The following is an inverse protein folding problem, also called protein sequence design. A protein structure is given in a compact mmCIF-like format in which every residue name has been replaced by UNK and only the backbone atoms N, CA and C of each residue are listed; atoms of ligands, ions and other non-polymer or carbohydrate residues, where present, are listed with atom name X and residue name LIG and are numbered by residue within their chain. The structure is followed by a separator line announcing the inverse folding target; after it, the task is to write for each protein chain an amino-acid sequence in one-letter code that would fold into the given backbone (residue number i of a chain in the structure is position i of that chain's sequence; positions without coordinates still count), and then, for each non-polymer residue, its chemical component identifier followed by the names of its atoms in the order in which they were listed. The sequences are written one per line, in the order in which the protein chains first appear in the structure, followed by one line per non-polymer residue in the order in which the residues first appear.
data_IF_657659817702
#
_entry.id   IF_657659817702
#
_cell.length_a   1.000
_cell.length_b   1.000
_cell.length_c   1.000
_cell.angle_alpha   90.00
_cell.angle_beta   90.00
_cell.angle_gamma   90.00
#
_symmetry.space_group_name_H-M   'P 1'
#
loop_
_entity.id
_entity.type
_entity.pdbx_description
1 polymer ?
#
# COMPACT_ATOMS: atom_id res chain seq x y z
N UNK A 1 -19.60 14.35 6.73
CA UNK A 1 -18.81 14.07 5.57
C UNK A 1 -17.35 13.86 6.04
N UNK A 2 -16.68 12.44 5.11
CA UNK A 2 -15.51 12.38 6.36
C UNK A 2 -14.74 13.64 4.79
N UNK A 3 -13.53 13.88 5.22
CA UNK A 3 -12.34 14.99 4.18
C UNK A 3 -11.98 13.99 2.88
N UNK A 4 -12.31 12.71 2.50
CA UNK A 4 -12.10 12.05 2.05
C UNK A 4 -13.18 11.71 0.84
N UNK A 5 -14.28 11.40 1.48
CA UNK A 5 -15.64 11.94 0.56
C UNK A 5 -15.79 13.05 -0.01
N UNK A 6 -15.68 14.15 0.77
CA UNK A 6 -15.69 15.33 -0.29
C UNK A 6 -14.83 15.99 -0.75
N UNK A 7 -13.67 15.25 -0.69
CA UNK A 7 -12.52 15.26 -2.08
C UNK A 7 -12.84 14.86 -3.09
N UNK A 8 -13.52 13.45 -3.08
CA UNK A 8 -13.67 12.13 -4.30
C UNK A 8 -15.02 12.99 -5.00
N UNK A 9 -15.78 13.61 -3.75
CA UNK A 9 -17.24 14.14 -4.89
C UNK A 9 -16.39 15.31 -5.51
N UNK A 10 -15.83 16.71 -5.00
CA UNK A 10 -15.00 17.34 -5.86
C UNK A 10 -14.33 16.88 -6.82
N UNK A 11 -13.47 15.92 -7.05
CA UNK A 11 -13.22 15.79 -8.38
C UNK A 11 -13.69 14.86 -9.50
N UNK A 12 -15.08 13.85 -8.50
CA UNK A 12 -15.88 13.88 -9.72
C UNK A 12 -16.82 14.92 -10.44
N UNK A 13 -17.22 15.97 -9.51
CA UNK A 13 -18.12 16.76 -10.05
C UNK A 13 -17.15 17.63 -11.39
N UNK A 14 -15.83 17.56 -11.34
CA UNK A 14 -15.46 18.15 -12.54
C UNK A 14 -14.90 17.07 -13.75
N UNK A 15 -14.87 16.28 -13.48
CA UNK A 15 -14.95 14.86 -14.14
C UNK A 15 -16.46 15.00 -14.92
N UNK A 16 -17.62 15.43 -14.54
CA UNK A 16 -18.70 15.43 -14.56
C UNK A 16 -18.73 16.93 -15.82
N UNK A 17 -18.33 17.74 -15.53
CA UNK A 17 -17.82 18.96 -16.84
C UNK A 17 -17.62 18.35 -17.30
N UNK A 18 -16.18 17.46 -17.52
CA UNK A 18 -14.99 17.22 -18.76
C UNK A 18 -16.47 16.09 -19.56
N UNK A 19 -16.79 15.16 -19.12
CA UNK A 19 -17.08 14.25 -19.78
C UNK A 19 -18.62 13.97 -19.78
N UNK A 20 -19.49 14.92 -19.18
CA UNK A 20 -20.93 14.94 -19.38
C UNK A 20 -21.45 14.26 -18.09
N UNK A 21 -22.93 14.63 -17.66
CA UNK A 21 -23.47 14.54 -16.46
C UNK A 21 -23.61 12.68 -16.87
N UNK A 22 -23.45 10.89 -17.76
CA UNK A 22 -23.72 10.17 -17.75
C UNK A 22 -22.59 9.17 -17.19
N UNK A 23 -21.90 9.91 -16.91
CA UNK A 23 -20.90 9.30 -16.00
C UNK A 23 -21.49 8.82 -14.49
N UNK A 24 -20.51 7.65 -13.98
CA UNK A 24 -20.54 7.16 -12.96
C UNK A 24 -19.82 6.96 -12.00
N UNK A 25 -19.56 7.54 -10.56
CA UNK A 25 -18.55 7.41 -9.97
C UNK A 25 -18.64 6.04 -9.43
N UNK A 26 -17.29 5.19 -9.49
CA UNK A 26 -17.38 3.72 -8.74
C UNK A 26 -15.80 3.76 -8.42
N UNK A 27 -15.60 3.19 -7.57
CA UNK A 27 -14.04 2.40 -6.62
C UNK A 27 -14.10 1.17 -6.94
N UNK A 28 -12.44 0.85 -7.63
CA UNK A 28 -12.19 -0.41 -7.78
C UNK A 28 -12.11 -0.96 -6.55
N UNK A 29 -13.01 -2.29 -7.03
CA UNK A 29 -12.75 -3.35 -5.93
C UNK A 29 -11.93 -4.63 -6.06
N UNK A 30 -11.92 -4.83 -7.01
CA UNK A 30 -10.66 -6.00 -7.51
C UNK A 30 -10.17 -5.69 -8.32
N UNK A 31 -9.06 -6.33 -9.02
CA UNK A 31 -8.00 -6.11 -10.21
C UNK A 31 -7.60 -7.87 -10.55
N UNK A 32 -7.91 -7.83 -11.88
CA UNK A 32 -7.73 -9.42 -12.16
C UNK A 32 -6.61 -9.22 -13.35
N UNK A 33 -6.17 -10.38 -14.37
CA UNK A 33 -5.34 -10.06 -15.26
C UNK A 33 -6.35 -9.56 -16.42
N UNK A 34 -5.78 -8.24 -16.99
CA UNK A 34 -6.20 -7.58 -18.06
C UNK A 34 -7.92 -7.15 -17.88
N UNK A 35 -7.96 -7.10 -16.45
CA UNK A 35 -9.76 -6.15 -16.02
C UNK A 35 -9.20 -5.92 -14.97
N UNK A 36 -10.26 -4.83 -14.57
CA UNK A 36 -10.70 -4.90 -13.32
C UNK A 36 -12.33 -4.60 -12.79
N UNK A 37 -12.54 -4.90 -11.53
CA UNK A 37 -14.03 -4.85 -11.39
C UNK A 37 -13.82 -3.32 -10.68
N UNK A 38 -15.10 -2.75 -10.56
CA UNK A 38 -15.57 -1.28 -9.94
C UNK A 38 -17.09 -1.14 -9.28
N UNK A 39 -17.39 -1.15 -8.12
CA UNK A 39 -18.10 -0.77 -7.82
C UNK A 39 -18.70 0.57 -7.61
N UNK A 40 -19.98 0.77 -8.32
CA UNK A 40 -20.68 1.81 -8.73
C UNK A 40 -21.21 3.01 -7.43
N UNK A 41 -20.88 4.22 -6.85
CA UNK A 41 -20.93 4.45 -5.51
C UNK A 41 -22.27 5.76 -5.63
N UNK A 42 -22.21 6.49 -7.34
CA UNK A 42 -23.07 6.98 -7.30
C UNK A 42 -23.17 7.16 -9.29
N UNK A 43 -24.09 7.39 -9.63
CA UNK A 43 -24.60 7.53 -11.57
C UNK A 43 -25.85 7.82 -11.32
N UNK A 44 -26.27 8.08 -12.67
CA UNK A 44 -27.69 8.72 -13.22
C UNK A 44 -28.79 7.55 -12.88
N UNK A 45 -28.65 6.55 -12.82
CA UNK A 45 -29.57 5.41 -13.04
C UNK A 45 -29.10 4.08 -11.85
N UNK A 46 -28.44 3.75 -11.26
CA UNK A 46 -27.86 3.09 -10.41
C UNK A 46 -28.36 2.95 -9.04
N UNK A 47 -29.38 2.18 -8.87
CA UNK A 47 -29.86 1.50 -7.58
C UNK A 47 -29.54 0.51 -6.65
N UNK A 48 -28.29 0.69 -6.00
CA UNK A 48 -27.96 -0.34 -5.26
C UNK A 48 -26.85 -0.55 -5.61
N UNK A 49 -25.84 -1.67 -4.57
CA UNK A 49 -24.61 -1.91 -4.70
C UNK A 49 -24.28 -2.40 -6.29
N UNK A 50 -24.05 -1.96 -7.68
CA UNK A 50 -23.57 -2.28 -8.71
C UNK A 50 -21.94 -2.73 -8.73
N UNK A 51 -21.43 -3.90 -8.96
CA UNK A 51 -20.32 -3.73 -9.82
C UNK A 51 -19.98 -4.50 -11.11
N UNK A 52 -19.45 -3.31 -11.84
CA UNK A 52 -19.31 -3.45 -13.32
C UNK A 52 -17.81 -4.40 -13.26
N UNK A 53 -17.20 -5.10 -14.42
CA UNK A 53 -15.94 -5.36 -15.06
C UNK A 53 -15.98 -4.64 -16.30
N UNK A 54 -14.50 -4.02 -16.10
CA UNK A 54 -13.93 -3.44 -16.83
C UNK A 54 -12.80 -3.46 -17.65
N UNK A 55 -12.53 -4.22 -18.54
CA UNK A 55 -11.52 -4.75 -19.35
C UNK A 55 -10.80 -3.66 -19.75
N UNK A 56 -9.47 -3.88 -19.61
CA UNK A 56 -8.20 -2.57 -20.17
C UNK A 56 -8.13 -2.55 -21.45
N UNK A 57 -8.53 -3.46 -21.94
CA UNK A 57 -8.42 -3.00 -24.12
C UNK A 57 -9.61 -2.49 -24.58
N UNK A 58 -10.32 -2.22 -23.44
CA UNK A 58 -11.86 -1.49 -23.82
C UNK A 58 -11.66 -0.01 -24.82
N UNK A 59 -11.82 0.13 -25.91
CA UNK A 59 -11.80 1.49 -26.24
C UNK A 59 -12.23 2.15 -25.24
N UNK A 60 -11.81 3.91 -25.31
CA UNK A 60 -12.41 4.55 -24.54
C UNK A 60 -11.82 4.85 -23.04
N UNK A 61 -11.19 4.18 -22.94
CA UNK A 61 -10.21 3.93 -21.61
C UNK A 61 -9.33 4.89 -21.70
N UNK A 62 -8.96 5.69 -20.61
CA UNK A 62 -8.02 6.89 -20.22
C UNK A 62 -6.49 6.60 -20.12
N UNK A 63 -5.82 5.41 -21.51
CA UNK A 63 -4.60 4.87 -21.25
C UNK A 63 -3.71 5.41 -20.81
N UNK A 64 -3.57 6.71 -21.37
CA UNK A 64 -2.57 7.60 -21.51
C UNK A 64 -2.87 8.62 -19.78
N UNK A 65 -3.53 8.01 -18.45
CA UNK A 65 -3.64 8.66 -17.09
C UNK A 65 -2.78 8.14 -16.57
N UNK A 66 -1.67 9.20 -16.36
CA UNK A 66 -0.69 8.51 -15.61
C UNK A 66 -0.81 7.70 -14.38
N UNK A 67 -1.79 7.16 -13.82
CA UNK A 67 -2.26 6.12 -12.51
C UNK A 67 -2.84 5.07 -13.56
N UNK A 68 -2.91 4.95 -14.88
CA UNK A 68 -3.16 3.76 -15.64
C UNK A 68 -1.93 2.54 -15.47
N UNK A 69 -2.55 1.28 -15.47
CA UNK A 69 -3.94 1.28 -14.97
C UNK A 69 -4.41 1.19 -13.53
N UNK A 70 -5.38 1.23 -13.27
CA UNK A 70 -6.27 1.25 -11.63
C UNK A 70 -5.71 0.00 -10.90
N UNK A 71 -5.58 0.58 -9.94
CA UNK A 71 -5.36 -0.20 -8.68
C UNK A 71 -6.53 -0.56 -7.86
N UNK A 72 -6.60 -1.44 -6.52
CA UNK A 72 -7.54 -1.70 -5.93
C UNK A 72 -7.79 -0.38 -4.97
N UNK A 73 -9.13 0.29 -4.76
CA UNK A 73 -9.16 1.08 -3.71
C UNK A 73 -9.00 2.43 -4.53
N UNK A 74 -8.78 2.64 -5.82
CA UNK A 74 -9.15 3.92 -7.29
C UNK A 74 -10.65 4.34 -7.02
N UNK A 75 -10.51 5.17 -7.40
CA UNK A 75 -11.65 5.97 -7.29
C UNK A 75 -11.62 6.16 -8.95
N UNK A 76 -12.84 5.93 -10.19
CA UNK A 76 -12.74 6.17 -11.24
C UNK A 76 -14.20 6.68 -11.68
N UNK A 77 -14.14 7.28 -12.49
CA UNK A 77 -15.24 7.82 -13.22
C UNK A 77 -15.54 7.30 -14.63
N UNK A 78 -16.54 6.22 -14.63
CA UNK A 78 -17.05 5.31 -16.07
C UNK A 78 -17.94 5.95 -16.54
N UNK A 79 -17.67 5.43 -17.81
CA UNK A 79 -18.62 6.28 -18.62
C UNK A 79 -19.69 4.95 -19.19
N UNK A 80 -20.93 4.78 -19.81
CA UNK A 80 -21.37 3.73 -20.55
C UNK A 80 -21.90 2.55 -19.62
N UNK A 81 -21.90 3.26 -17.91
CA UNK A 81 -21.99 1.29 -16.98
C UNK A 81 -23.55 1.77 -16.89
N UNK A 82 -24.28 1.55 -17.66
CA UNK A 82 -25.53 1.72 -17.52
C UNK A 82 -25.92 -0.15 -17.84
N UNK A 83 -26.56 -0.62 -16.91
CA UNK A 83 -27.12 -1.93 -16.71
C UNK A 83 -28.00 -2.40 -17.66
N UNK A 84 -27.92 -1.90 -18.57
CA UNK A 84 -28.98 -2.69 -20.15
C UNK A 84 -27.90 -3.28 -20.87
N UNK A 85 -28.27 -4.36 -20.70
CA UNK A 85 -27.96 -5.48 -21.48
C UNK A 85 -27.83 -5.78 -23.21
N UNK A 86 -26.68 -4.87 -23.83
CA UNK A 86 -26.93 -4.59 -24.60
C UNK A 86 -25.84 -3.70 -25.09
N UNK A 87 -24.24 -4.09 -25.98
CA UNK A 87 -23.34 -3.65 -26.37
C UNK A 87 -22.57 -2.50 -26.06
N UNK A 88 -23.05 -1.02 -25.09
CA UNK A 88 -21.51 -0.77 -24.44
C UNK A 88 -21.11 -1.13 -23.55
N UNK A 89 -20.00 -1.08 -23.66
CA UNK A 89 -18.56 -2.04 -22.46
C UNK A 89 -18.49 -0.85 -21.63
N UNK A 90 -18.78 -0.78 -20.08
CA UNK A 90 -18.27 -0.12 -19.37
C UNK A 90 -16.94 0.65 -19.29
N UNK A 91 -16.43 1.81 -20.00
CA UNK A 91 -14.78 2.36 -19.53
C UNK A 91 -14.49 3.17 -18.37
N UNK A 92 -13.58 3.52 -18.17
CA UNK A 92 -12.78 4.51 -17.66
C UNK A 92 -12.54 5.69 -18.53
N UNK A 93 -12.68 6.95 -18.18
CA UNK A 93 -12.88 8.30 -18.61
C UNK A 93 -11.81 8.60 -17.90
N UNK A 94 -11.87 8.47 -16.81
CA UNK A 94 -11.22 9.11 -15.58
C UNK A 94 -10.55 8.27 -14.21
N UNK A 95 -9.38 8.73 -13.41
CA UNK A 95 -8.49 8.15 -12.27
C UNK A 95 -8.55 9.38 -11.54
N UNK A 96 -9.27 9.10 -10.60
CA UNK A 96 -9.10 10.42 -9.44
C UNK A 96 -7.95 10.75 -8.83
N UNK A 97 -7.22 11.25 -8.35
CA UNK A 97 -5.75 11.51 -7.71
C UNK A 97 -5.64 11.05 -6.81
N UNK A 98 -4.90 9.51 -6.39
CA UNK A 98 -4.80 9.33 -5.14
C UNK A 98 -4.22 9.88 -3.78
N UNK A 99 -4.92 9.42 -2.47
CA UNK A 99 -4.22 10.23 -1.87
C UNK A 99 -3.42 9.82 -0.70
N UNK A 100 -3.14 8.44 -0.57
CA UNK A 100 -2.19 7.39 -0.33
C UNK A 100 -2.49 6.39 -1.50
N UNK A 101 -0.82 5.65 -1.49
CA UNK A 101 -0.95 4.42 -2.08
C UNK A 101 -0.06 3.49 -1.23
N UNK A 102 0.19 2.23 -2.00
CA UNK A 102 1.23 1.26 -1.37
C UNK A 102 1.78 0.56 -2.66
N UNK A 103 3.00 0.45 -2.58
CA UNK A 103 3.94 0.15 -3.46
C UNK A 103 4.59 -1.15 -3.45
N UNK A 104 4.98 -2.09 -4.29
CA UNK A 104 6.11 -2.75 -4.23
C UNK A 104 7.10 -3.15 -5.42
N UNK A 105 8.16 -3.09 -5.41
CA UNK A 105 9.08 -3.64 -6.57
C UNK A 105 8.40 -4.43 -6.94
N UNK A 106 8.40 -3.95 -8.92
CA UNK A 106 8.07 -4.47 -9.85
C UNK A 106 8.79 -6.25 -9.82
N UNK A 107 8.52 -7.55 -9.57
CA UNK A 107 8.62 -8.92 -9.60
C UNK A 107 9.67 -9.53 -10.67
N UNK A 108 9.49 -8.39 -11.98
CA UNK A 108 9.76 -8.73 -13.12
C UNK A 108 11.49 -8.37 -13.21
N UNK A 109 11.95 -7.41 -12.11
CA UNK A 109 13.49 -6.67 -12.03
C UNK A 109 13.60 -5.64 -13.63
N UNK A 110 12.35 -5.71 -14.31
CA UNK A 110 12.74 -4.64 -15.07
C UNK A 110 11.63 -3.10 -14.77
N UNK A 111 11.08 -3.02 -14.08
CA UNK A 111 9.77 -2.30 -13.33
C UNK A 111 10.35 -1.30 -12.65
N UNK A 112 9.91 -0.24 -12.70
CA UNK A 112 9.33 1.08 -11.96
C UNK A 112 8.49 0.28 -10.64
N UNK A 113 8.06 0.91 -9.28
CA UNK A 113 7.88 0.29 -8.23
C UNK A 113 6.55 0.03 -8.52
N UNK A 114 5.41 -0.57 -8.75
CA UNK A 114 3.80 -0.85 -8.84
C UNK A 114 3.37 -0.44 -7.54
N UNK A 115 2.11 0.31 -8.11
CA UNK A 115 1.31 0.44 -6.97
C UNK A 115 -0.14 -1.01 -6.73
N UNK A 116 0.09 -1.01 -5.76
CA UNK A 116 -1.06 -2.47 -5.25
C UNK A 116 -2.31 -1.81 -4.45
N UNK A 117 -2.26 -0.91 -3.96
CA UNK A 117 -3.54 -0.51 -3.18
C UNK A 117 -3.20 1.35 -3.46
N UNK A 118 -4.29 2.28 -3.56
CA UNK A 118 -4.74 3.38 -3.42
C UNK A 118 -5.82 3.79 -2.29
N UNK A 119 -5.70 4.84 -2.00
CA UNK A 119 -6.64 5.85 -1.05
C UNK A 119 -6.41 5.11 0.08
N UNK A 120 -5.83 4.43 1.21
CA UNK A 120 -5.40 3.74 2.10
C UNK A 120 -5.70 4.64 3.59
N UNK A 121 -5.87 4.85 4.24
CA UNK A 121 -6.27 5.50 5.46
C UNK A 121 -5.77 5.29 6.91
N UNK A 122 -5.63 3.81 6.63
CA UNK A 122 -4.88 3.17 7.72
C UNK A 122 -3.87 2.42 7.43
N UNK A 123 -2.52 1.94 7.80
CA UNK A 123 -1.34 0.66 7.44
C UNK A 123 -1.64 -0.50 8.93
N UNK A 124 -2.91 -1.00 9.34
CA UNK A 124 -3.03 -2.52 10.49
C UNK A 124 -1.73 -3.10 10.45
N UNK A 125 -0.84 -2.50 11.39
CA UNK A 125 0.29 -3.77 11.88
C UNK A 125 -0.09 -4.24 12.92
N UNK A 126 -0.40 -5.83 12.10
CA UNK A 126 -0.85 -6.82 13.43
C UNK A 126 0.62 -8.12 13.68
N UNK A 127 0.79 -7.64 14.90
CA UNK A 127 2.09 -8.21 15.43
C UNK A 127 1.85 -9.00 16.62
N UNK A 128 2.29 -10.47 16.46
CA UNK A 128 1.58 -11.45 17.65
C UNK A 128 2.68 -11.07 18.81
N UNK A 129 2.33 -11.51 19.50
CA UNK A 129 3.12 -11.36 20.71
C UNK A 129 3.49 -12.79 21.37
N UNK A 130 3.02 -13.93 20.67
CA UNK A 130 3.70 -15.29 20.52
C UNK A 130 3.90 -15.39 19.37
N UNK A 131 4.41 -16.31 18.73
CA UNK A 131 6.18 -17.17 19.54
C UNK A 131 7.27 -15.98 19.88
N UNK A 132 6.82 -14.45 19.63
CA UNK A 132 7.95 -13.78 19.82
C UNK A 132 7.90 -12.27 19.10
N UNK A 133 7.40 -11.04 20.01
CA UNK A 133 7.12 -9.55 19.57
C UNK A 133 8.51 -9.67 18.63
N UNK A 134 8.53 -8.47 17.47
CA UNK A 134 9.03 -7.86 17.13
C UNK A 134 8.99 -6.53 17.12
N UNK A 135 9.74 -5.21 17.78
CA UNK A 135 9.86 -4.06 17.72
C UNK A 135 10.12 -3.86 16.07
N UNK A 136 11.36 -4.37 15.96
CA UNK A 136 12.01 -4.27 14.33
C UNK A 136 11.03 -4.35 13.01
N UNK A 137 9.58 -5.29 13.73
CA UNK A 137 9.43 -5.60 11.99
C UNK A 137 7.72 -4.26 12.64
N UNK A 138 7.50 -3.97 13.66
CA UNK A 138 6.46 -2.90 13.92
C UNK A 138 7.76 -1.65 13.15
N UNK A 139 8.86 -1.30 13.19
CA UNK A 139 8.99 -0.09 12.69
C UNK A 139 9.77 -0.18 11.45
N UNK A 140 9.57 -1.57 10.89
CA UNK A 140 9.87 -1.64 9.42
C UNK A 140 8.36 -1.40 8.33
N UNK A 141 7.23 -1.46 9.35
CA UNK A 141 5.87 -1.46 8.83
C UNK A 141 5.47 -0.10 8.55
N UNK A 142 6.01 0.62 9.64
CA UNK A 142 5.96 2.10 10.27
C UNK A 142 6.62 3.04 9.32
N UNK A 143 7.80 2.58 8.80
CA UNK A 143 8.30 3.78 7.74
C UNK A 143 8.24 2.96 6.85
N UNK A 144 7.16 1.90 6.13
CA UNK A 144 6.03 2.04 5.00
C UNK A 144 4.95 2.78 5.14
N UNK A 145 4.28 3.13 6.06
CA UNK A 145 3.61 3.83 6.33
C UNK A 145 3.41 5.10 6.22
N UNK A 146 4.91 5.62 6.57
CA UNK A 146 5.52 7.13 6.93
C UNK A 146 5.94 7.40 4.67
N UNK A 147 6.32 6.50 4.24
CA UNK A 147 6.93 6.40 2.92
C UNK A 147 5.73 6.48 1.60
N UNK A 148 4.62 5.94 2.85
CA UNK A 148 3.22 5.73 1.84
C UNK A 148 2.07 7.05 2.28
N UNK A 149 2.31 8.06 2.96
CA UNK A 149 1.33 8.96 3.48
C UNK A 149 0.21 8.37 4.21
N UNK A 150 0.47 7.31 5.32
CA UNK A 150 -0.89 6.72 5.66
C UNK A 150 -0.88 6.51 6.92
N UNK A 151 -1.64 6.60 7.84
CA UNK A 151 -1.39 6.18 9.28
C UNK A 151 -0.81 4.74 9.56
N UNK A 152 -0.55 4.75 10.58
CA UNK A 152 0.12 3.46 11.43
C UNK A 152 -0.72 3.22 12.49
N UNK A 153 -0.85 1.90 12.71
CA UNK A 153 -1.88 1.51 14.41
C UNK A 153 -0.93 0.32 14.29
N UNK A 154 -0.99 -0.31 15.18
CA UNK A 154 -0.37 -1.45 15.87
C UNK A 154 -0.95 -2.20 16.52
N UNK A 155 -1.99 -3.49 16.53
CA UNK A 155 -2.65 -4.32 16.83
C UNK A 155 -1.63 -5.40 17.34
N UNK A 156 -1.22 -5.78 18.95
CA UNK A 156 -0.60 -7.03 19.33
C UNK A 156 -1.42 -7.91 19.66
N UNK A 157 -1.22 -9.03 18.76
CA UNK A 157 -2.16 -10.25 19.30
C UNK A 157 -2.19 -11.26 19.86
N UNK A 158 -3.11 -12.12 20.25
CA UNK A 158 -2.46 -13.14 20.92
C UNK A 158 -2.18 -12.81 22.77
N UNK A 159 -2.94 -11.74 22.85
CA UNK A 159 -2.23 -11.15 24.49
C UNK A 159 -2.33 -12.35 24.98
N UNK A 160 -3.29 -13.08 25.06
CA UNK A 160 -4.36 -14.31 25.91
C UNK A 160 -3.17 -15.38 26.34
N UNK A 161 -2.12 -15.10 25.03
CA UNK A 161 -0.93 -16.72 25.29
C UNK A 161 0.74 -15.87 26.37
N UNK A 162 0.63 -14.28 26.59
CA UNK A 162 1.97 -14.36 27.58
C UNK A 162 0.99 -13.35 28.96
N UNK A 163 2.00 -12.99 29.61
CA UNK A 163 1.69 -11.89 30.99
C UNK A 163 1.20 -10.81 30.64
N UNK A 164 0.88 -9.93 31.50
CA UNK A 164 0.37 -8.43 31.43
C UNK A 164 1.74 -7.74 31.05
N UNK A 165 2.69 -7.68 31.98
CA UNK A 165 4.22 -7.45 32.12
C UNK A 165 4.59 -7.16 30.42
N UNK A 166 4.44 -8.53 29.86
CA UNK A 166 5.00 -8.50 28.39
C UNK A 166 4.05 -7.75 28.02
N UNK A 167 2.86 -7.71 27.60
CA UNK A 167 1.80 -7.17 27.39
C UNK A 167 2.56 -5.59 27.26
N UNK A 168 2.72 -5.56 28.61
CA UNK A 168 2.67 -3.50 29.01
C UNK A 168 4.04 -3.42 28.21
N UNK A 169 4.85 -3.99 28.01
CA UNK A 169 6.53 -3.47 27.56
C UNK A 169 6.18 -3.77 26.29
N UNK A 170 5.39 -4.48 25.46
CA UNK A 170 5.51 -4.76 24.08
C UNK A 170 4.50 -3.22 23.31
N UNK A 171 3.45 -2.53 24.84
CA UNK A 171 2.83 -1.49 24.13
C UNK A 171 4.08 -0.15 24.39
N UNK A 172 4.94 -0.20 25.19
CA UNK A 172 5.54 1.01 26.05
C UNK A 172 6.50 1.10 24.23
N UNK A 173 7.01 0.32 23.30
CA UNK A 173 7.72 -0.08 22.86
C UNK A 173 6.94 0.76 21.57
N UNK A 174 6.07 0.36 21.43
CA UNK A 174 4.84 0.32 20.33
C UNK A 174 4.90 2.16 20.27
N UNK A 175 4.27 2.75 21.38
CA UNK A 175 3.61 3.83 21.69
C UNK A 175 4.09 4.95 21.05
N UNK A 176 5.83 4.69 20.67
CA UNK A 176 6.50 6.26 20.35
C UNK A 176 6.57 6.31 18.70
N UNK A 177 5.80 5.43 18.14
CA UNK A 177 6.14 5.11 16.73
C UNK A 177 4.65 5.11 16.34
N UNK A 178 3.73 5.35 16.40
CA UNK A 178 2.29 5.44 16.07
C UNK A 178 1.45 5.89 16.75
N UNK A 179 0.20 6.27 16.40
CA UNK A 179 -0.74 7.06 16.90
C UNK A 179 -1.73 6.12 18.20
N UNK A 180 -1.75 4.69 17.60
CA UNK A 180 -2.10 3.64 18.49
C UNK A 180 -1.96 2.16 18.74
N UNK A 181 -2.07 1.59 19.98
CA UNK A 181 -1.66 0.78 19.86
C UNK A 181 -2.63 -0.69 20.72
N UNK A 182 -3.00 -1.17 20.54
CA UNK A 182 -4.18 -1.79 20.79
C UNK A 182 -3.49 -3.41 21.09
N UNK A 183 -3.69 -3.99 22.37
CA UNK A 183 -3.43 -5.62 22.43
C UNK A 183 -4.86 -5.99 22.83
N UNK A 184 -4.56 -7.40 21.90
CA UNK A 184 -6.23 -7.68 22.46
C UNK A 184 -6.23 -9.66 22.28
N UNK A 185 -6.70 -10.47 22.54
CA UNK A 185 -7.14 -11.78 21.65
C UNK A 185 -8.09 -11.64 20.42
N UNK A 186 -7.72 -11.94 19.49
CA UNK A 186 -8.75 -11.75 18.01
C UNK A 186 -9.73 -12.65 18.48
N UNK A 187 -10.18 -13.82 18.80
CA UNK A 187 -11.16 -14.70 18.78
C UNK A 187 -12.22 -13.86 20.20
N UNK A 188 -11.62 -13.20 20.93
CA UNK A 188 -12.57 -11.84 21.64
C UNK A 188 -13.42 -10.76 21.08
N UNK A 189 -14.82 -11.42 20.80
CA UNK A 189 -15.98 -10.38 20.15
C UNK A 189 -15.99 -9.08 20.78
N UNK A 190 -15.79 -8.95 21.99
CA UNK A 190 -16.12 -7.72 23.05
C UNK A 190 -14.71 -6.87 22.48
N UNK A 191 -13.42 -7.06 22.48
CA UNK A 191 -12.19 -6.59 22.18
C UNK A 191 -12.24 -6.17 21.10
N UNK A 192 -12.49 -6.95 19.85
CA UNK A 192 -12.40 -6.86 18.22
C UNK A 192 -13.79 -6.04 17.94
N UNK A 193 -14.64 -5.92 19.34
CA UNK A 193 -15.85 -4.94 18.66
C UNK A 193 -15.47 -3.31 19.31
N UNK A 194 -14.76 -3.14 20.15
CA UNK A 194 -13.90 -2.07 21.03
C UNK A 194 -13.39 -1.54 19.87
N UNK A 195 -12.45 -2.53 19.49
CA UNK A 195 -10.93 -2.32 18.32
C UNK A 195 -12.16 -1.53 16.98
N UNK A 196 -12.48 -2.05 16.79
CA UNK A 196 -13.59 -1.77 15.39
C UNK A 196 -14.16 -0.26 15.74
N UNK A 197 -14.60 0.18 16.74
CA UNK A 197 -15.31 1.02 17.48
C UNK A 197 -14.41 2.31 17.07
N UNK A 198 -12.98 2.03 17.30
CA UNK A 198 -11.87 2.86 17.30
C UNK A 198 -11.35 3.42 15.87
N UNK A 199 -12.07 2.66 14.70
CA UNK A 199 -12.01 3.08 13.34
C UNK A 199 -13.09 4.13 12.88
N UNK A 200 -12.77 5.28 12.28
CA UNK A 200 -13.93 5.95 11.36
C UNK A 200 -13.95 5.00 10.51
N UNK A 201 -16.10 5.34 10.44
CA UNK A 201 -16.38 4.22 9.19
C UNK A 201 -16.22 4.71 7.72
N UNK A 202 -16.23 4.25 7.11
CA UNK A 202 -15.89 4.68 5.82
C UNK A 202 -14.32 3.85 5.51
N UNK A 203 -13.20 4.29 6.32
CA UNK A 203 -12.38 4.07 6.40
C UNK A 203 -11.33 2.70 5.80
N UNK A 204 -11.11 2.83 5.07
CA UNK A 204 -10.01 2.09 3.98
C UNK A 204 -8.57 1.20 4.47
N UNK A 205 -8.61 0.38 5.37
CA UNK A 205 -7.30 -0.42 5.90
C UNK A 205 -6.82 -1.37 5.44
N UNK A 206 -5.63 -1.48 5.70
CA UNK A 206 -4.41 -2.72 5.12
C UNK A 206 -3.64 -3.53 6.23
N UNK A 207 -4.02 -4.68 6.33
CA UNK A 207 -3.42 -5.35 7.19
C UNK A 207 -2.37 -5.66 6.95
N UNK A 208 -1.03 -5.72 7.75
CA UNK A 208 0.07 -6.41 7.09
C UNK A 208 0.87 -6.81 8.53
N UNK A 209 1.50 -8.02 8.81
CA UNK A 209 2.42 -8.43 9.14
C UNK A 209 2.81 -9.85 9.38
N UNK A 210 3.76 -10.42 10.12
CA UNK A 210 3.64 -12.07 9.37
C UNK A 210 2.68 -13.12 9.11
N UNK A 211 3.13 -14.40 8.56
CA UNK A 211 1.99 -15.32 8.60
C UNK A 211 1.77 -15.64 9.98
N UNK A 212 0.29 -16.31 10.21
CA UNK A 212 -0.26 -16.53 11.32
C UNK A 212 0.14 -15.68 12.71
N UNK A 213 -0.08 -14.43 12.23
CA UNK A 213 -0.23 -13.06 13.15
C UNK A 213 -1.53 -12.80 13.63
N UNK A 214 -2.41 -13.55 13.05
CA UNK A 214 -4.25 -13.29 13.39
C UNK A 214 -4.48 -12.34 12.42
N UNK A 215 -4.15 -11.66 11.26
CA UNK A 215 -4.37 -10.93 10.39
C UNK A 215 -6.07 -11.36 9.76
N UNK A 216 -5.80 -12.85 8.96
CA UNK A 216 -7.10 -13.13 8.51
C UNK A 216 -8.26 -13.39 9.45
N UNK A 217 -8.17 -13.99 10.79
CA UNK A 217 -8.96 -14.05 11.75
C UNK A 217 -9.41 -12.34 12.21
N UNK A 218 -8.75 -11.48 12.65
CA UNK A 218 -8.96 -9.85 12.51
C UNK A 218 -9.80 -9.60 11.28
N UNK A 219 -9.01 -9.18 10.33
CA UNK A 219 -10.07 -8.86 9.42
C UNK A 219 -11.47 -9.72 9.30
N UNK A 220 -11.86 -10.96 9.10
CA UNK A 220 -13.20 -11.67 9.29
C UNK A 220 -13.92 -11.16 10.71
N UNK A 221 -13.35 -10.72 11.76
CA UNK A 221 -14.19 -10.13 12.99
C UNK A 221 -14.34 -8.91 12.68
N UNK A 222 -13.52 -7.72 12.09
CA UNK A 222 -13.86 -6.37 12.01
C UNK A 222 -15.01 -6.46 10.66
N UNK A 223 -15.24 -6.93 9.75
CA UNK A 223 -15.92 -6.93 8.47
C UNK A 223 -17.38 -7.60 9.17
N UNK A 224 -17.54 -8.84 10.40
CA UNK A 224 -18.45 -9.79 10.69
C UNK A 224 -18.68 -10.64 9.42
N UNK A 225 -17.86 -11.57 8.53
CA UNK A 225 -17.91 -12.22 7.56
C UNK A 225 -17.00 -13.48 8.63
N UNK A 226 -17.42 -14.49 7.59
CA UNK A 226 -16.59 -15.86 7.52
C UNK A 226 -15.61 -16.21 6.87
N UNK A 227 -15.01 -15.41 6.34
CA UNK A 227 -13.99 -15.68 4.83
C UNK A 227 -12.86 -16.76 5.53
N UNK A 228 -12.62 -17.77 4.91
CA UNK A 228 -11.71 -19.18 4.90
C UNK A 228 -10.20 -18.23 5.49
N UNK A 229 -10.56 -18.69 7.03
CA UNK A 229 -9.13 -18.79 7.25
C UNK A 229 -7.99 -20.06 6.93
N UNK A 230 -7.32 -19.23 6.23
CA UNK A 230 -5.98 -20.21 5.86
C UNK A 230 -5.67 -22.05 5.76
N UNK A 231 -7.18 -22.56 5.98
CA UNK A 231 -6.56 -24.21 5.82
C UNK A 231 -7.18 -24.59 4.40
N UNK A 232 -8.04 -23.69 3.88
CA UNK A 232 -8.45 -23.80 2.72
C UNK A 232 -7.58 -24.20 1.20
N UNK A 233 -6.43 -23.72 1.64
CA UNK A 233 -5.21 -23.45 0.71
C UNK A 233 -4.18 -24.69 0.51
N UNK A 234 -4.75 -26.13 1.17
CA UNK A 234 -3.90 -27.58 1.40
C UNK A 234 -4.58 -28.38 0.82
N UNK A 235 -6.04 -28.18 0.42
CA UNK A 235 -6.88 -29.33 0.00
C UNK A 235 -6.94 -29.14 -1.36
N UNK A 236 -6.21 -28.85 -2.19
CA UNK A 236 -6.69 -29.03 -3.53
C UNK A 236 -4.90 -29.07 -4.27
N UNK A 237 -4.57 -30.36 -4.25
CA UNK A 237 -3.14 -30.64 -4.69
C UNK A 237 -2.89 -31.17 -5.98
N UNK A 238 -2.84 -29.79 -6.58
CA UNK A 238 -2.57 -29.83 -7.96
C UNK A 238 -2.03 -28.51 -8.33
N UNK A 239 -0.70 -28.52 -8.30
CA UNK A 239 0.23 -26.98 -8.40
C UNK A 239 -0.27 -26.37 -9.67
N UNK A 240 -1.18 -25.36 -9.17
CA UNK A 240 -0.95 -23.95 -10.41
C UNK A 240 -1.50 -22.90 -9.53
N UNK A 241 -0.68 -21.81 -9.72
CA UNK A 241 -0.30 -20.84 -9.06
C UNK A 241 -2.19 -20.17 -9.42
N UNK A 242 -2.68 -20.15 -8.66
CA UNK A 242 -4.55 -20.02 -8.91
C UNK A 242 -4.36 -18.23 -8.04
N UNK A 243 -4.50 -17.52 -9.24
CA UNK A 243 -4.61 -16.04 -9.42
C UNK A 243 -4.92 -15.12 -8.09
N UNK A 244 -3.90 -14.99 -6.96
CA UNK A 244 -4.53 -13.95 -5.75
C UNK A 244 -4.98 -12.23 -6.77
N UNK A 245 -6.09 -12.81 -6.73
CA UNK A 245 -6.75 -11.25 -7.02
C UNK A 245 -6.61 -10.20 -5.53
N UNK A 246 -6.46 -9.26 -5.75
CA UNK A 246 -6.52 -8.17 -4.68
C UNK A 246 -7.36 -7.59 -4.89
N UNK A 247 -8.53 -7.46 -3.45
CA UNK A 247 -9.82 -7.16 -3.37
C UNK A 247 -10.28 -6.31 -2.00
N UNK A 248 -10.97 -5.08 -2.22
CA UNK A 248 -11.49 -4.79 -1.44
C UNK A 248 -13.24 -5.32 -0.62
N UNK A 249 -12.96 -5.71 0.38
CA UNK A 249 -13.91 -5.72 1.01
C UNK A 249 -14.68 -5.15 1.71
N UNK A 250 -15.73 -4.78 1.54
CA UNK A 250 -16.49 -3.47 2.17
C UNK A 250 -17.27 -4.32 3.73
N UNK A 251 -17.33 -3.05 4.48
CA UNK A 251 -18.00 -2.89 5.87
C UNK A 251 -18.03 -1.78 6.35
N UNK A 252 -18.72 -1.75 7.29
CA UNK A 252 -18.32 -0.10 7.66
C UNK A 252 -17.15 0.48 7.83
N UNK A 253 -15.88 -0.23 7.96
CA UNK A 253 -14.53 -0.61 7.40
C UNK A 253 -14.29 -1.25 6.20
N UNK A 254 -13.72 -0.53 5.46
CA UNK A 254 -13.32 -1.70 4.27
C UNK A 254 -11.65 -2.08 4.23
N UNK A 255 -11.54 -2.64 4.04
CA UNK A 255 -10.39 -4.17 4.44
C UNK A 255 -9.71 -4.35 2.98
N UNK A 256 -8.92 -4.04 2.43
CA UNK A 256 -8.27 -4.32 1.17
C UNK A 256 -7.38 -5.63 1.33
N UNK A 257 -7.73 -6.53 0.99
CA UNK A 257 -7.22 -8.09 0.70
C UNK A 257 -6.05 -7.85 -0.01
N UNK A 258 -4.93 -8.16 -0.03
CA UNK A 258 -3.87 -8.14 -0.81
C UNK A 258 -2.76 -9.53 -0.52
N UNK A 259 -3.25 -10.99 -1.03
CA UNK A 259 -2.15 -11.44 -1.07
C UNK A 259 -0.64 -11.64 -1.78
N UNK A 260 0.00 -11.08 -0.65
CA UNK A 260 1.41 -10.77 -1.08
C UNK A 260 1.90 -10.37 -0.26
N UNK A 261 1.24 -9.23 0.10
CA UNK A 261 1.30 -8.01 0.82
C UNK A 261 2.81 -8.48 2.58
N UNK A 262 2.66 -10.13 2.76
CA UNK A 262 3.53 -10.64 3.60
C UNK A 262 5.02 -9.81 3.13
N UNK A 263 5.12 -9.94 1.85
CA UNK A 263 6.47 -9.33 1.26
C UNK A 263 6.49 -7.70 0.51
N UNK A 264 6.03 -6.68 1.44
CA UNK A 264 6.38 -5.43 1.25
C UNK A 264 7.58 -5.18 1.24
N UNK A 265 8.47 -5.39 -0.38
CA UNK A 265 9.68 -5.04 -0.93
C UNK A 265 9.09 -3.82 -0.73
N UNK A 266 8.53 -2.68 -0.21
CA UNK A 266 8.37 -1.70 -0.32
C UNK A 266 9.46 -1.43 0.96
N UNK A 267 10.43 -0.52 0.06
CA UNK A 267 11.41 -0.26 1.06
C UNK A 267 11.58 1.13 1.28
N UNK A 268 11.23 1.56 2.46
CA UNK A 268 11.16 2.94 2.92
C UNK A 268 12.31 4.00 2.72
N UNK A 269 11.69 4.77 1.88
CA UNK A 269 13.60 5.82 1.71
C UNK A 269 13.88 5.99 2.85
N UNK A 270 14.68 6.57 2.56
CA UNK A 270 15.80 7.79 3.92
C UNK A 270 14.74 8.34 4.86
N UNK A 271 14.12 9.42 4.45
CA UNK A 271 12.95 10.17 5.01
C UNK A 271 12.51 9.24 5.67
N UNK A 272 11.45 8.39 5.61
CA UNK A 272 10.66 7.73 6.14
C UNK A 272 11.52 6.76 7.29
N UNK A 273 12.33 6.39 7.21
CA UNK A 273 13.61 5.91 8.48
C UNK A 273 13.92 6.98 9.13
N UNK A 274 13.30 8.07 8.29
CA UNK A 274 14.36 9.27 9.45
C UNK A 274 13.06 9.31 10.73
N UNK A 275 11.85 9.76 10.15
CA UNK A 275 10.51 9.76 10.65
C UNK A 275 10.47 8.60 11.71
N UNK A 276 10.51 7.59 11.35
CA UNK A 276 10.18 6.18 12.27
C UNK A 276 10.95 6.00 13.55
N UNK A 277 12.59 7.20 13.27
CA UNK A 277 13.51 7.06 14.12
C UNK A 277 13.67 8.43 14.93
N UNK A 278 13.15 9.29 14.97
CA UNK A 278 13.12 10.63 15.33
C UNK A 278 13.77 10.78 16.20
N UNK A 279 14.25 10.09 17.20
CA UNK A 279 15.32 10.43 18.19
C UNK A 279 16.54 10.53 17.66
N UNK A 280 17.04 9.56 16.91
CA UNK A 280 18.15 9.30 16.32
C UNK A 280 18.29 10.29 15.05
N UNK A 281 17.20 11.01 14.29
CA UNK A 281 16.99 12.24 13.44
C UNK A 281 17.57 13.45 13.76
N UNK A 282 16.90 13.77 15.39
CA UNK A 282 17.27 14.49 16.00
C UNK A 282 18.63 15.29 16.72
N UNK A 283 19.14 13.62 17.18
CA UNK A 283 20.94 14.03 17.28
C UNK A 283 21.29 14.17 15.68
N UNK A 284 21.33 13.69 15.00
CA UNK A 284 22.16 13.79 13.81
C UNK A 284 22.10 15.03 13.25
N UNK A 285 20.54 15.90 13.36
CA UNK A 285 21.20 17.54 12.89
C UNK A 285 22.21 17.72 14.04
N UNK A 286 22.73 17.52 14.83
CA UNK A 286 23.28 17.74 16.06
C UNK A 286 25.19 17.26 15.61
N UNK A 287 25.02 16.45 14.68
CA UNK A 287 26.44 15.73 14.62
C UNK A 287 27.43 16.69 14.21
N UNK A 288 28.65 16.71 14.04
CA UNK A 288 29.89 17.94 13.65
C UNK A 288 29.79 17.60 11.99
N UNK A 289 29.56 16.32 11.03
CA UNK A 289 29.39 16.69 9.74
C UNK A 289 28.20 15.69 9.38
N UNK A 290 27.76 16.50 8.51
CA UNK A 290 26.65 16.29 7.50
C UNK A 290 26.60 15.51 6.82
N UNK A 291 27.77 14.33 6.99
CA UNK A 291 27.71 12.89 6.23
C UNK A 291 28.01 11.65 6.82
N UNK A 292 27.90 12.11 8.36
CA UNK A 292 28.26 11.33 9.48
C UNK A 292 27.54 9.78 9.85
N UNK A 293 28.15 8.82 9.62
CA UNK A 293 27.42 7.44 9.81
C UNK A 293 26.95 7.45 10.34
N UNK A 294 27.34 7.60 11.74
CA UNK A 294 27.33 7.62 13.30
C UNK A 294 28.15 6.15 12.95
N UNK A 295 29.11 5.93 12.63
CA UNK A 295 30.01 4.87 13.15
C UNK A 295 30.95 4.95 13.76
N UNK A 296 31.33 6.48 14.77
CA UNK A 296 32.70 6.15 15.48
C UNK A 296 33.22 7.83 14.86
N UNK A 297 32.54 8.59 13.87
CA UNK A 297 33.15 10.23 14.06
C UNK A 297 33.32 10.97 15.02
N UNK A 298 34.41 11.83 15.04
CA UNK A 298 34.98 12.79 16.10
C UNK A 298 33.61 13.68 15.89
N UNK A 299 32.84 13.91 17.13
CA UNK A 299 31.88 15.00 16.93
C UNK A 299 30.87 14.25 16.80
N UNK A 300 30.18 12.93 16.60
CA UNK A 300 29.07 12.22 16.33
C UNK A 300 27.89 12.27 17.76
N UNK A 301 26.87 13.08 17.43
CA UNK A 301 25.91 13.31 18.68
C UNK A 301 25.18 12.21 19.30
N UNK A 302 25.02 11.25 18.08
CA UNK A 302 24.11 10.20 18.51
C UNK A 302 25.53 8.94 18.94
N UNK A 303 26.83 9.17 18.29
CA UNK A 303 27.65 8.11 19.09
C UNK A 303 27.84 8.44 20.87
N UNK A 304 27.63 9.98 21.18
CA UNK A 304 27.74 10.73 22.59
C UNK A 304 26.35 10.46 23.56
N UNK A 305 25.24 10.20 22.65
CA UNK A 305 24.31 9.65 23.32
C UNK A 305 24.61 7.74 23.60
N UNK A 306 24.90 7.00 22.62
CA UNK A 306 24.99 5.83 23.12
C UNK A 306 26.00 5.28 24.39
N UNK A 307 27.26 6.63 24.59
CA UNK A 307 28.18 6.45 25.92
C UNK A 307 27.52 6.91 26.93
N UNK A 308 25.75 7.65 26.88
CA UNK A 308 25.86 8.38 27.92
C UNK A 308 24.86 7.18 28.29
N UNK A 309 24.47 6.20 27.41
CA UNK A 309 23.11 5.60 27.60
C UNK A 309 21.82 6.00 27.36
N UNK A 310 21.59 7.42 26.74
CA UNK A 310 20.67 7.84 26.37
C UNK A 310 19.73 7.25 24.97
N UNK A 311 20.74 6.33 24.68
CA UNK A 311 20.52 6.16 23.02
C UNK A 311 20.64 4.48 23.20
N UNK A 312 19.72 3.32 22.99
CA UNK A 312 20.42 1.53 22.95
C UNK A 312 21.19 1.62 21.42
N UNK A 313 21.82 0.36 22.04
CA UNK A 313 22.85 -0.08 20.59
C UNK A 313 21.67 -0.46 19.54
N UNK A 314 21.02 -1.20 20.24
CA UNK A 314 19.95 -1.79 19.18
C UNK A 314 19.00 -1.14 18.65
N UNK A 315 18.48 0.03 19.03
CA UNK A 315 18.04 1.37 18.32
C UNK A 315 18.81 1.49 17.26
N UNK A 316 20.01 1.92 17.72
CA UNK A 316 21.01 2.31 16.26
C UNK A 316 21.27 1.67 15.57
N UNK A 317 22.02 0.57 15.70
CA UNK A 317 21.60 -1.07 14.62
C UNK A 317 20.52 -1.20 13.92
N UNK A 318 19.30 -1.34 14.28
CA UNK A 318 18.04 -0.84 13.64
C UNK A 318 18.19 -0.03 12.55
N UNK A 319 18.23 1.06 13.29
CA UNK A 319 18.42 2.18 12.10
C UNK A 319 19.18 2.34 11.08
N UNK A 320 20.27 1.70 11.06
CA UNK A 320 21.76 1.60 10.24
C UNK A 320 20.74 0.83 9.59
N UNK A 321 20.76 -0.81 9.63
CA UNK A 321 20.49 -1.57 8.76
C UNK A 321 19.22 -1.01 7.96
N UNK A 322 18.34 -0.27 8.54
CA UNK A 322 17.22 0.34 7.79
C UNK A 322 17.87 1.30 6.95
N UNK A 323 18.13 2.20 6.95
CA UNK A 323 19.17 3.21 5.89
C UNK A 323 20.00 2.24 5.57
N UNK A 324 20.56 1.36 5.45
CA UNK A 324 21.66 0.98 4.33
C UNK A 324 20.50 0.07 3.31
N UNK A 325 19.77 -0.35 3.59
CA UNK A 325 18.59 -1.33 2.73
C UNK A 325 18.06 0.12 1.90
N UNK A 326 18.21 0.97 2.67
CA UNK A 326 16.91 2.33 1.56
C UNK A 326 17.92 2.35 0.80
N UNK A 327 19.12 2.95 1.19
CA UNK A 327 20.22 3.40 0.14
C UNK A 327 20.57 2.37 -1.05
N UNK A 328 20.61 1.37 -0.42
CA UNK A 328 20.94 0.04 -1.48
C UNK A 328 19.45 -0.34 -2.88
N UNK A 329 18.38 0.38 -2.08
CA UNK A 329 16.99 0.53 -3.34
C UNK A 329 17.30 1.84 -3.77
N UNK A 330 17.47 2.28 -3.32
CA UNK A 330 17.80 3.64 -4.07
C UNK A 330 18.64 4.02 -5.30
N UNK A 331 19.98 3.50 -5.21
CA UNK A 331 20.76 3.27 -5.98
C UNK A 331 20.42 1.74 -7.25
N UNK A 332 19.76 0.82 -6.60
CA UNK A 332 18.76 -0.26 -7.60
C UNK A 332 17.91 0.49 -8.62
N UNK A 333 17.29 1.10 -8.15
CA UNK A 333 16.60 2.23 -8.86
C UNK A 333 17.09 3.17 -9.66
N UNK A 334 18.22 3.66 -9.34
CA UNK A 334 18.42 4.74 -10.12
C UNK A 334 19.58 4.19 -11.58
N UNK A 335 20.21 3.12 -11.31
CA UNK A 335 20.91 1.97 -12.22
C UNK A 335 19.67 1.29 -13.30
N UNK A 336 18.74 0.86 -12.65
CA UNK A 336 17.53 0.24 -13.30
C UNK A 336 16.52 1.63 -14.53
N UNK A 337 16.39 2.87 -13.44
CA UNK A 337 16.28 3.84 -14.81
C UNK A 337 16.86 4.45 -15.48
N UNK A 338 18.13 4.44 -15.40
CA UNK A 338 19.12 4.64 -16.48
C UNK A 338 19.01 3.57 -17.89
N UNK A 339 18.96 2.45 -17.14
CA UNK A 339 19.03 1.09 -18.18
C UNK A 339 17.84 0.90 -19.23
N UNK A 340 16.64 2.02 -18.33
CA UNK A 340 15.40 1.81 -19.28
C UNK A 340 15.39 2.99 -20.15
N UNK A 341 16.10 4.02 -19.92
CA UNK A 341 16.13 5.74 -20.93
C UNK A 341 17.04 5.11 -21.57
N UNK A 342 18.48 4.21 -21.63
CA UNK A 342 19.59 3.73 -22.54
C UNK A 342 18.68 2.76 -23.93
N UNK A 343 17.62 1.96 -23.48
CA UNK A 343 17.23 0.63 -24.14
C UNK A 343 15.69 1.79 -24.47
N UNK A 344 15.26 2.94 -24.09
CA UNK A 344 13.91 3.49 -25.26
C UNK A 344 15.26 4.53 -25.75
N UNK A 345 15.72 4.91 -25.82
CA UNK A 345 16.47 5.24 -27.09
C UNK A 345 17.22 4.79 -28.32
N UNK A 346 18.05 3.81 -27.44
CA UNK A 346 18.43 2.65 -28.70
C UNK A 346 17.19 2.14 -29.68
N UNK A 347 15.58 2.14 -28.61
CA UNK A 347 14.61 1.47 -30.24
C UNK A 347 14.39 2.88 -30.71
N UNK A 348 14.11 4.03 -30.12
CA UNK A 348 13.64 4.95 -31.16
C UNK A 348 14.94 5.28 -32.57
N UNK A 349 16.33 5.18 -32.01
CA UNK A 349 17.12 5.64 -33.19
C UNK A 349 16.90 4.39 -33.96
N UNK A 350 16.83 2.80 -33.58
CA UNK A 350 16.64 1.48 -34.47
C UNK A 350 15.68 1.92 -35.20
N UNK A 351 13.90 2.87 -34.36
CA UNK A 351 13.06 2.69 -35.77
C UNK A 351 13.07 4.49 -36.45
N UNK A 352 14.21 5.08 -35.96
CA UNK A 352 14.49 6.11 -37.14
C UNK A 352 15.13 5.92 -38.42
N UNK A 353 15.91 5.39 -37.88
CA UNK A 353 16.82 4.01 -39.19
C UNK A 353 16.28 3.01 -39.83
N UNK A 354 14.80 2.67 -39.45
CA UNK A 354 14.32 1.86 -40.44
C UNK A 354 13.22 2.57 -41.32
N UNK A 355 12.86 4.10 -40.82
CA UNK A 355 12.05 4.62 -41.05
C UNK A 355 12.75 5.34 -42.67
N UNK A 356 13.75 6.10 -41.91
CA UNK A 356 14.86 6.74 -43.15
C UNK A 356 15.52 5.57 -44.37
N UNK A 357 15.41 4.37 -43.75
CA UNK A 357 15.74 3.38 -44.92
C UNK A 357 14.51 3.03 -45.76
N UNK A 358 12.93 3.02 -45.45
CA UNK A 358 11.98 2.69 -45.76
C UNK A 358 11.65 4.29 -47.01
N UNK A 359 12.19 5.30 -46.74
CA UNK A 359 11.80 6.26 -47.45
C UNK A 359 12.86 6.54 -48.51
N UNK A 360 13.98 5.97 -47.98
CA UNK A 360 15.06 6.07 -48.96
C UNK A 360 15.03 4.87 -50.08
N UNK A 361 14.21 3.61 -50.00
CA UNK A 361 13.86 2.68 -50.87
C UNK A 361 12.71 2.87 -51.67
N UNK A 362 11.99 4.15 -51.19
CA UNK A 362 11.01 4.30 -52.27
C UNK A 362 11.14 5.59 -53.58
N UNK A 363 12.94 5.64 -53.34
CA UNK A 363 13.12 6.73 -54.44
C UNK A 363 13.84 6.54 -55.76
N UNK A 364 13.75 4.89 -56.05
CA UNK A 364 14.24 4.62 -57.21
C UNK A 364 13.41 3.80 -58.10
#
# INVERSE_FOLDING_TARGET
MSTKTARVQAYFAVAQMNYGEDISLAQVVAVHRGAFSAQITQGSDVKGDVVVAVTLATPGNCTDHPLWPPVVGDWVALADATQNHGEAAAHAVEIMPRTSYIERPAASGFGLSQAIAANVDELVIVEPLQPAFSIGRVERFVAIAHASAIRARVVLTKADLVADQEIQGAIEQCAPLVDSVTALNTTDTQAVAGLKESFTPGDTLVLVGRSGAGKSTLTNALLGTSLATGKVRAADGKGRHTTTSRQLLQGEVNIIDTPGIRALGATPDAEAVDQTFTQIAALAEQCRYRDCSHSGEPGCAVGQALTQGDLSPEVLERYQRMRRESERNELNRDARLARQSQRAASRDNTRGRRETMRLKGRGN
#
